data_IF_237483565896
#
_entry.id   IF_237483565896
#
_cell.length_a   1.000
_cell.length_b   1.000
_cell.length_c   1.000
_cell.angle_alpha   90.00
_cell.angle_beta   90.00
_cell.angle_gamma   90.00
#
_symmetry.space_group_name_H-M   'P 1'
#
loop_
_entity.id
_entity.type
_entity.pdbx_description
1 polymer ?
#
# COMPACT_ATOMS: atom_id res chain seq x y z
N UNK A 1 16.08 -7.46 38.48
CA UNK A 1 17.11 -7.67 37.51
C UNK A 1 16.86 -9.18 37.05
N UNK A 2 15.80 -10.16 36.86
CA UNK A 2 15.62 -10.87 36.91
C UNK A 2 15.08 -12.13 35.96
N UNK A 3 14.22 -11.02 34.77
CA UNK A 3 13.54 -11.45 33.38
C UNK A 3 14.25 -11.32 32.25
N UNK A 4 15.07 -10.33 31.82
CA UNK A 4 15.93 -9.70 30.83
C UNK A 4 16.23 -10.71 29.98
N UNK A 5 16.77 -12.28 30.46
CA UNK A 5 17.01 -13.33 29.29
C UNK A 5 15.65 -13.73 28.57
N UNK A 6 14.73 -13.27 29.05
CA UNK A 6 13.59 -13.66 28.18
C UNK A 6 13.30 -12.81 27.28
N UNK A 7 13.81 -11.91 27.36
CA UNK A 7 13.74 -11.19 25.64
C UNK A 7 14.77 -11.39 24.62
N UNK A 8 15.76 -12.32 24.46
CA UNK A 8 16.40 -13.36 23.74
C UNK A 8 15.37 -14.56 23.81
N UNK A 9 14.12 -14.50 23.86
CA UNK A 9 13.59 -16.01 23.52
C UNK A 9 12.74 -15.84 22.39
N UNK A 10 13.03 -16.26 21.14
CA UNK A 10 11.52 -16.33 19.90
C UNK A 10 10.21 -15.99 20.03
N UNK A 11 9.67 -16.55 21.12
CA UNK A 11 8.23 -16.62 21.55
C UNK A 11 7.74 -15.65 22.62
N UNK A 12 8.82 -14.71 23.14
CA UNK A 12 8.64 -13.26 23.68
C UNK A 12 7.67 -12.44 23.09
N UNK A 13 7.21 -11.52 23.36
CA UNK A 13 6.00 -11.23 22.46
C UNK A 13 6.69 -9.40 22.07
N UNK A 14 7.58 -9.04 23.35
CA UNK A 14 8.87 -8.16 23.00
C UNK A 14 9.90 -8.12 22.28
N UNK A 15 9.88 -9.77 21.50
CA UNK A 15 10.82 -9.42 20.63
C UNK A 15 10.62 -8.66 19.16
N UNK A 16 11.85 -8.17 18.75
CA UNK A 16 11.16 -7.62 17.63
C UNK A 16 10.60 -8.03 16.54
N UNK A 17 11.59 -9.02 16.22
CA UNK A 17 10.66 -10.04 15.26
C UNK A 17 8.76 -10.35 15.31
N UNK A 18 8.39 -10.89 16.76
CA UNK A 18 7.41 -10.69 17.03
C UNK A 18 6.56 -9.19 16.72
N UNK A 19 6.95 -7.91 17.01
CA UNK A 19 6.54 -6.82 16.97
C UNK A 19 6.08 -6.51 15.77
N UNK A 20 7.17 -7.02 14.85
CA UNK A 20 7.31 -6.79 12.95
C UNK A 20 5.97 -7.59 12.78
N UNK A 21 5.70 -9.00 13.58
CA UNK A 21 5.01 -10.03 12.72
C UNK A 21 3.45 -9.68 13.36
N UNK A 22 2.97 -9.07 13.96
CA UNK A 22 1.97 -8.29 14.85
C UNK A 22 1.15 -7.13 14.11
N UNK A 23 2.69 -6.17 13.65
CA UNK A 23 2.33 -4.96 13.29
C UNK A 23 2.22 -5.29 11.21
N UNK A 24 2.69 -6.42 11.09
CA UNK A 24 2.38 -6.62 9.47
C UNK A 24 1.02 -7.51 9.22
N UNK A 25 0.78 -7.99 10.38
CA UNK A 25 -0.51 -8.65 10.76
C UNK A 25 -1.88 -7.36 10.96
N UNK A 26 -1.73 -6.72 11.48
CA UNK A 26 -2.70 -5.03 12.05
C UNK A 26 -2.67 -4.70 10.81
N UNK A 27 -1.34 -4.52 10.17
CA UNK A 27 -1.68 -3.37 8.26
C UNK A 27 -2.51 -4.51 7.81
N UNK A 28 -1.95 -5.55 6.94
CA UNK A 28 -3.26 -6.65 6.60
C UNK A 28 -4.69 -6.36 6.83
N UNK A 29 -5.11 -6.37 8.00
CA UNK A 29 -6.22 -6.40 8.73
C UNK A 29 -6.94 -5.17 8.44
N UNK A 30 -6.17 -4.24 8.54
CA UNK A 30 -6.63 -3.14 8.15
C UNK A 30 -7.44 -2.60 6.95
N UNK A 31 -6.35 -3.11 6.03
CA UNK A 31 -6.35 -3.40 4.49
C UNK A 31 -7.95 -3.88 4.22
N UNK A 32 -7.76 -4.98 4.49
CA UNK A 32 -8.76 -5.77 4.29
C UNK A 32 -10.40 -5.06 5.17
N UNK A 33 -9.85 -4.66 6.08
CA UNK A 33 -11.43 -3.76 6.56
C UNK A 33 -11.79 -2.57 6.05
N UNK A 34 -10.94 -2.12 5.60
CA UNK A 34 -11.14 -1.30 4.50
C UNK A 34 -12.11 -1.43 3.30
N UNK A 35 -11.34 -1.98 2.77
CA UNK A 35 -11.78 -3.21 1.25
C UNK A 35 -13.60 -3.27 1.87
N UNK A 36 -13.62 -4.34 2.99
CA UNK A 36 -14.99 -4.78 3.06
C UNK A 36 -15.83 -3.38 3.66
N UNK A 37 -15.02 -2.57 3.87
CA UNK A 37 -16.22 -1.25 4.25
C UNK A 37 -16.64 -0.96 2.89
N UNK A 38 -15.13 -0.60 2.33
CA UNK A 38 -16.18 0.16 0.72
C UNK A 38 -16.82 -1.00 0.30
N UNK A 39 -16.76 -2.77 0.34
CA UNK A 39 -17.74 -2.81 -0.13
C UNK A 39 -19.26 -3.11 0.18
N UNK A 40 -19.31 -3.13 1.46
CA UNK A 40 -20.66 -2.97 2.34
C UNK A 40 -21.07 -1.46 1.56
N UNK A 41 -20.13 -0.68 1.97
CA UNK A 41 -21.13 0.48 0.92
C UNK A 41 -21.57 0.86 -0.34
N UNK A 42 -20.97 0.26 -0.88
CA UNK A 42 -21.47 -0.38 -2.53
C UNK A 42 -22.26 -1.45 -2.48
N UNK A 43 -23.03 -2.24 -1.58
CA UNK A 43 -23.84 -2.91 -1.10
C UNK A 43 -25.25 -2.03 -0.85
N UNK A 44 -25.04 -1.24 -0.04
CA UNK A 44 -25.98 0.11 0.45
C UNK A 44 -26.18 0.73 -0.67
N UNK A 45 -25.52 1.32 -1.28
CA UNK A 45 -25.42 2.29 -2.23
C UNK A 45 -26.94 1.34 -3.31
N UNK A 46 -26.04 0.76 -4.06
CA UNK A 46 -26.77 -0.56 -5.04
C UNK A 46 -28.55 -0.52 -3.87
N UNK A 47 -28.67 -1.27 -3.34
CA UNK A 47 -29.74 -1.37 -1.70
C UNK A 47 -30.89 -0.07 -2.16
N UNK A 48 -30.30 0.73 -2.15
CA UNK A 48 -30.86 2.86 -2.14
C UNK A 48 -31.56 2.85 -3.32
N UNK A 49 -30.82 2.67 -4.24
CA UNK A 49 -30.82 3.09 -5.64
C UNK A 49 -32.05 1.52 -5.88
N UNK A 50 -32.25 0.52 -5.63
CA UNK A 50 -33.24 -0.54 -5.71
C UNK A 50 -34.52 0.08 -5.00
N UNK A 51 -34.26 0.37 -4.20
CA UNK A 51 -35.43 1.25 -3.31
C UNK A 51 -36.06 2.23 -3.88
N UNK A 52 -35.21 3.48 -4.91
CA UNK A 52 -36.04 4.67 -4.93
C UNK A 52 -36.79 3.77 -6.45
N UNK A 53 -35.91 2.81 -7.25
CA UNK A 53 -36.72 1.92 -8.38
C UNK A 53 -37.70 2.29 -8.12
N UNK A 54 -38.05 0.85 -6.69
CA UNK A 54 -39.11 0.24 -6.48
C UNK A 54 -40.22 1.87 -5.81
N UNK A 55 -39.89 2.42 -5.56
CA UNK A 55 -40.77 3.18 -4.95
C UNK A 55 -41.40 4.56 -6.13
N UNK A 56 -40.38 4.71 -7.37
CA UNK A 56 -41.12 5.56 -8.56
C UNK A 56 -42.32 4.46 -9.41
N UNK A 57 -41.53 3.25 -9.50
CA UNK A 57 -42.57 2.22 -9.88
C UNK A 57 -44.01 2.27 -9.16
N UNK A 58 -44.02 2.37 -8.08
CA UNK A 58 -45.30 2.65 -6.71
C UNK A 58 -46.03 3.93 -7.09
N UNK A 59 -45.38 4.95 -7.29
CA UNK A 59 -45.58 6.16 -7.95
C UNK A 59 -46.34 6.58 -9.36
N UNK A 60 -46.17 5.26 -9.84
CA UNK A 60 -46.43 5.01 -11.66
C UNK A 60 -45.53 5.95 -12.11
N UNK A 61 -44.34 6.10 -12.02
CA UNK A 61 -43.83 7.14 -13.04
C UNK A 61 -42.69 6.81 -14.06
N UNK A 62 -42.26 5.30 -13.31
CA UNK A 62 -41.74 4.30 -14.43
C UNK A 62 -42.28 3.02 -14.64
N UNK A 63 -42.87 2.34 -15.60
CA UNK A 63 -43.02 0.81 -15.80
C UNK A 63 -42.57 -0.30 -15.09
N UNK A 64 -43.15 -0.97 -15.04
CA UNK A 64 -42.63 -2.36 -14.25
C UNK A 64 -41.76 -3.35 -14.59
N UNK A 65 -41.63 -2.94 -16.22
CA UNK A 65 -40.88 -3.51 -16.71
C UNK A 65 -39.48 -2.98 -16.53
N UNK A 66 -39.38 -2.10 -16.18
CA UNK A 66 -37.78 -1.10 -15.74
C UNK A 66 -37.18 -1.82 -14.24
N UNK A 67 -37.86 -3.08 -13.43
CA UNK A 67 -37.75 -3.17 -12.41
C UNK A 67 -36.88 -4.51 -12.57
N UNK A 68 -37.73 -5.28 -14.02
CA UNK A 68 -37.36 -7.13 -14.16
C UNK A 68 -36.45 -6.75 -15.02
N UNK A 69 -36.10 -5.55 -15.68
CA UNK A 69 -34.47 -5.30 -16.96
C UNK A 69 -33.28 -5.24 -15.72
N UNK A 70 -32.46 -6.10 -16.39
CA UNK A 70 -30.90 -6.41 -15.82
C UNK A 70 -30.40 -5.29 -16.38
N UNK A 71 -29.78 -3.93 -15.49
CA UNK A 71 -29.15 -2.86 -16.15
C UNK A 71 -27.89 -3.66 -16.61
N UNK A 72 -27.27 -3.90 -15.81
CA UNK A 72 -25.56 -4.37 -16.58
C UNK A 72 -26.15 -5.31 -17.85
N UNK A 73 -26.89 -6.11 -18.28
CA UNK A 73 -27.28 -6.79 -19.98
C UNK A 73 -27.90 -5.54 -20.47
N UNK A 74 -28.44 -4.45 -20.73
CA UNK A 74 -28.61 -3.22 -21.13
C UNK A 74 -27.82 -1.71 -20.97
N UNK A 75 -26.81 -1.83 -20.35
CA UNK A 75 -25.48 -1.30 -19.97
C UNK A 75 -24.69 -1.02 -20.78
N UNK A 76 -25.21 -2.20 -21.99
CA UNK A 76 -24.11 -2.02 -23.11
C UNK A 76 -23.64 -0.54 -23.20
N UNK A 77 -22.23 -0.27 -22.98
CA UNK A 77 -21.89 0.96 -23.32
C UNK A 77 -22.67 1.62 -25.23
N UNK A 78 -24.05 2.61 -25.43
CA UNK A 78 -24.04 3.01 -26.42
C UNK A 78 -22.97 3.36 -27.51
N UNK A 79 -22.09 2.52 -28.09
CA UNK A 79 -21.29 2.82 -28.74
C UNK A 79 -21.72 3.54 -30.26
N UNK A 80 -22.68 4.14 -30.17
CA UNK A 80 -23.23 5.23 -30.96
C UNK A 80 -23.32 6.24 -30.62
N UNK A 81 -23.50 6.36 -29.59
CA UNK A 81 -24.07 7.83 -28.64
C UNK A 81 -22.72 8.22 -27.55
N UNK A 82 -21.93 7.42 -26.94
CA UNK A 82 -21.16 8.31 -25.99
C UNK A 82 -19.61 7.87 -26.85
N UNK A 83 -19.58 8.99 -27.03
CA UNK A 83 -18.01 9.24 -27.66
C UNK A 83 -16.81 9.40 -26.37
N UNK A 84 -17.75 9.44 -25.54
CA UNK A 84 -16.82 8.85 -23.95
C UNK A 84 -16.47 7.81 -23.31
N UNK A 85 -17.42 6.45 -24.11
CA UNK A 85 -17.24 5.26 -23.56
C UNK A 85 -16.16 4.42 -24.18
N UNK A 86 -15.63 5.00 -25.37
CA UNK A 86 -14.72 4.47 -26.32
C UNK A 86 -13.05 4.74 -25.86
N UNK A 87 -13.39 5.91 -24.82
CA UNK A 87 -11.78 6.19 -24.14
C UNK A 87 -11.89 4.78 -23.20
N UNK A 88 -12.57 3.97 -22.27
CA UNK A 88 -12.61 3.18 -21.02
C UNK A 88 -12.12 1.82 -22.19
N UNK A 89 -11.96 1.27 -23.20
CA UNK A 89 -10.96 0.10 -23.49
C UNK A 89 -9.64 0.61 -24.21
N UNK A 90 -9.47 1.66 -24.44
CA UNK A 90 -8.14 2.41 -25.03
C UNK A 90 -7.37 2.73 -23.80
N UNK A 91 -8.22 3.59 -22.71
CA UNK A 91 -7.53 3.51 -21.46
C UNK A 91 -7.30 2.29 -20.68
N UNK A 92 -8.03 1.13 -20.96
CA UNK A 92 -6.98 -0.33 -20.28
C UNK A 92 -6.46 -0.61 -20.77
N UNK A 93 -6.38 -0.59 -22.13
CA UNK A 93 -5.16 -1.45 -22.99
C UNK A 93 -3.55 -0.60 -22.55
N UNK A 94 -4.03 0.85 -22.62
CA UNK A 94 -3.08 1.96 -22.48
C UNK A 94 -2.50 1.67 -20.79
N UNK A 95 -3.17 1.49 -20.10
CA UNK A 95 -3.30 1.51 -18.53
C UNK A 95 -2.30 0.54 -18.24
N UNK A 96 -2.33 -0.62 -18.94
CA UNK A 96 -1.39 -2.13 -19.19
C UNK A 96 -0.34 -1.67 -19.68
N UNK A 97 -0.42 -1.33 -20.78
CA UNK A 97 1.07 -0.87 -21.12
C UNK A 97 1.65 0.17 -20.42
N UNK A 98 1.47 1.12 -19.78
CA UNK A 98 1.87 2.36 -18.96
C UNK A 98 2.12 1.35 -17.60
N UNK A 99 1.46 0.54 -17.36
CA UNK A 99 2.01 -0.62 -15.67
C UNK A 99 3.29 -1.60 -16.14
N UNK A 100 3.16 -2.08 -17.45
CA UNK A 100 4.05 -2.95 -18.30
C UNK A 100 5.47 -2.00 -18.45
N UNK A 101 5.27 -0.73 -18.87
CA UNK A 101 6.59 0.26 -19.33
C UNK A 101 6.93 0.80 -17.39
N UNK A 102 6.05 0.93 -16.85
CA UNK A 102 6.49 1.52 -14.87
C UNK A 102 7.16 0.01 -14.83
N UNK A 103 6.60 -1.17 -14.89
CA UNK A 103 7.68 -1.85 -14.38
C UNK A 103 8.86 -2.37 -14.92
N UNK A 104 9.25 -2.32 -16.13
CA UNK A 104 10.23 -2.21 -16.98
C UNK A 104 11.27 -1.35 -16.32
N UNK A 105 10.35 0.06 -15.82
CA UNK A 105 11.61 1.35 -15.44
C UNK A 105 12.10 0.92 -14.16
N UNK A 106 10.99 0.67 -13.35
CA UNK A 106 11.86 -0.20 -11.89
C UNK A 106 12.60 -1.14 -12.04
N UNK A 107 12.00 -2.26 -13.11
CA UNK A 107 13.52 -2.96 -13.31
C UNK A 107 14.38 -2.59 -13.93
N UNK A 108 14.76 -1.36 -14.86
CA UNK A 108 16.05 -0.96 -15.23
C UNK A 108 16.65 0.04 -14.15
N UNK A 109 15.76 0.58 -13.21
CA UNK A 109 16.49 0.93 -11.74
C UNK A 109 16.98 0.18 -10.80
N UNK A 110 16.25 -0.60 -10.76
CA UNK A 110 16.84 -1.84 -10.09
C UNK A 110 17.89 -2.43 -10.35
N UNK A 111 18.20 -2.49 -11.87
CA UNK A 111 19.25 -2.81 -12.06
C UNK A 111 20.72 -1.83 -12.15
N UNK A 112 20.70 -0.38 -12.20
CA UNK A 112 21.01 0.31 -12.16
C UNK A 112 22.07 0.38 -10.79
N UNK A 113 20.72 0.42 -9.87
CA UNK A 113 21.07 0.49 -8.69
C UNK A 113 22.25 -1.05 -7.80
N UNK A 114 21.88 -2.40 -8.57
CA UNK A 114 22.74 -3.06 -8.29
C UNK A 114 24.19 -2.51 -9.18
N UNK A 115 24.27 -2.10 -10.24
CA UNK A 115 25.45 -2.28 -11.02
C UNK A 115 26.61 -1.01 -10.20
N UNK A 116 25.70 0.22 -9.45
CA UNK A 116 26.21 0.88 -8.42
C UNK A 116 26.69 0.64 -7.41
N UNK A 117 26.07 -0.78 -6.96
CA UNK A 117 26.18 -1.22 -5.66
C UNK A 117 27.93 -2.37 -6.11
N UNK A 118 27.56 -2.70 -7.36
CA UNK A 118 29.05 -3.54 -7.63
C UNK A 118 29.99 -2.33 -7.77
N UNK A 119 29.72 -1.30 -8.68
CA UNK A 119 31.20 -0.34 -8.82
C UNK A 119 31.35 0.52 -7.17
N UNK A 120 30.48 0.03 -6.66
CA UNK A 120 31.00 0.95 -5.12
C UNK A 120 31.87 -0.36 -4.62
N UNK A 121 31.16 -1.34 -4.59
CA UNK A 121 31.57 -2.73 -3.80
C UNK A 121 33.19 -2.87 -4.19
N UNK A 122 33.53 -2.79 -5.52
CA UNK A 122 34.59 -2.59 -6.38
C UNK A 122 35.85 -1.87 -5.89
N UNK A 123 35.35 -0.44 -6.02
CA UNK A 123 36.07 0.46 -5.49
C UNK A 123 36.61 0.73 -3.95
N UNK A 124 35.60 -0.22 -3.19
CA UNK A 124 35.76 -0.12 -1.63
C UNK A 124 37.05 -1.19 -1.38
N UNK A 125 36.50 -2.42 -1.96
CA UNK A 125 37.54 -3.44 -2.25
C UNK A 125 38.98 -2.51 -2.46
N UNK A 126 39.01 -1.88 -3.32
CA UNK A 126 40.85 -0.98 -4.04
C UNK A 126 40.95 0.06 -2.95
N UNK A 127 40.14 0.19 -2.93
CA UNK A 127 40.61 2.21 -1.93
C UNK A 127 39.58 1.88 -0.07
N UNK A 128 40.52 0.92 0.79
CA UNK A 128 39.97 0.90 2.25
C UNK A 128 40.01 1.78 3.02
N UNK A 129 41.20 2.84 3.00
CA UNK A 129 41.16 3.91 4.02
C UNK A 129 40.28 5.17 3.68
N UNK A 130 39.49 5.33 2.57
CA UNK A 130 38.66 6.70 2.30
C UNK A 130 37.03 6.27 2.37
N UNK A 131 37.06 4.92 2.57
CA UNK A 131 35.47 4.25 3.20
C UNK A 131 35.39 5.02 4.35
N UNK A 132 36.82 4.65 5.62
CA UNK A 132 36.37 4.96 6.56
C UNK A 132 35.94 6.25 7.10
N UNK A 133 36.61 7.52 6.41
CA UNK A 133 36.17 8.87 5.95
C UNK A 133 35.28 9.33 5.58
N UNK A 134 34.62 8.41 4.67
CA UNK A 134 33.13 8.48 4.20
C UNK A 134 32.67 8.58 4.62
N UNK A 135 32.32 7.39 5.41
CA UNK A 135 31.43 6.61 6.69
C UNK A 135 30.99 7.91 7.90
N UNK A 136 31.94 8.72 8.46
CA UNK A 136 32.42 9.31 9.10
C UNK A 136 31.75 10.59 9.09
N UNK A 137 31.59 10.93 7.75
CA UNK A 137 31.20 12.30 6.80
C UNK A 137 29.47 11.91 6.71
N UNK A 138 28.90 10.53 6.40
CA UNK A 138 27.43 10.49 6.02
C UNK A 138 26.66 10.55 7.41
N UNK A 139 27.68 10.05 8.63
CA UNK A 139 26.82 9.90 9.99
C UNK A 139 26.53 11.21 10.52
N UNK A 140 27.38 12.79 9.97
CA UNK A 140 26.81 13.88 10.48
C UNK A 140 26.06 14.08 10.03
N UNK A 141 25.89 14.07 8.45
CA UNK A 141 24.72 14.34 7.51
C UNK A 141 23.15 13.84 7.76
N UNK A 142 23.10 12.87 8.59
CA UNK A 142 21.78 11.59 8.63
C UNK A 142 20.65 12.61 9.26
N UNK A 143 21.03 13.81 9.68
CA UNK A 143 19.78 14.44 10.18
C UNK A 143 18.29 14.62 9.54
N UNK A 144 18.77 14.70 8.69
CA UNK A 144 17.74 15.86 7.26
C UNK A 144 16.54 14.78 6.58
N UNK A 145 16.82 13.27 6.75
CA UNK A 145 15.52 12.28 5.65
C UNK A 145 14.71 11.66 6.50
N UNK A 146 13.25 12.85 6.59
CA UNK A 146 12.19 12.40 7.38
C UNK A 146 11.18 11.32 7.17
N UNK A 147 11.99 10.64 6.11
CA UNK A 147 10.89 9.08 6.00
C UNK A 147 11.37 7.71 6.92
N UNK A 148 12.33 7.77 7.89
CA UNK A 148 12.65 7.41 8.71
C UNK A 148 12.21 6.96 10.24
N UNK A 149 11.30 8.79 10.43
CA UNK A 149 11.47 9.20 11.55
C UNK A 149 10.06 8.33 12.48
N UNK A 150 9.28 7.42 12.19
CA UNK A 150 8.02 6.68 12.48
C UNK A 150 8.85 5.87 13.48
N UNK A 151 9.48 5.11 12.64
CA UNK A 151 9.91 3.76 13.10
C UNK A 151 11.19 4.22 14.33
N UNK A 152 11.77 4.92 13.71
CA UNK A 152 12.57 5.70 15.21
C UNK A 152 12.01 6.18 15.98
N UNK A 153 11.15 7.04 16.06
CA UNK A 153 10.38 7.44 17.10
C UNK A 153 9.52 6.46 18.07
N UNK A 154 9.18 5.05 17.26
CA UNK A 154 8.87 3.57 18.29
C UNK A 154 9.63 3.53 19.11
N UNK A 155 10.84 3.33 18.49
CA UNK A 155 11.98 2.52 19.16
C UNK A 155 12.78 3.81 20.15
N UNK A 156 12.62 4.78 19.94
CA UNK A 156 12.78 5.57 20.80
C UNK A 156 11.62 6.05 22.52
N UNK A 157 10.88 5.73 21.59
CA UNK A 157 9.53 5.41 23.29
C UNK A 157 9.68 4.03 23.80
N UNK A 158 9.73 3.45 23.04
CA UNK A 158 10.14 2.09 23.68
C UNK A 158 11.94 1.93 24.23
N UNK A 159 12.95 2.84 24.14
CA UNK A 159 13.87 2.98 24.63
C UNK A 159 13.92 3.45 25.98
N UNK A 160 12.84 4.65 25.90
CA UNK A 160 12.85 5.69 27.14
C UNK A 160 11.72 4.99 28.04
N UNK A 161 10.58 4.14 27.91
CA UNK A 161 10.23 3.53 28.58
C UNK A 161 10.77 1.92 29.53
N UNK A 162 11.76 1.84 28.78
CA UNK A 162 12.97 0.77 29.39
C UNK A 162 13.65 1.42 30.44
N UNK A 163 13.92 2.92 30.07
CA UNK A 163 15.17 3.47 31.10
C UNK A 163 14.32 4.42 32.17
N UNK A 164 13.05 5.01 32.31
CA UNK A 164 11.95 5.06 32.90
C UNK A 164 11.66 4.23 34.17
N UNK A 165 11.81 1.97 33.86
CA UNK A 165 11.47 1.46 34.27
C UNK A 165 13.02 0.80 35.14
N UNK A 166 13.89 1.73 35.29
CA UNK A 166 15.39 1.36 36.03
C UNK A 166 14.87 1.98 37.19
#
# INVERSE_FOLDING_TARGET
PRLKFLQKKKWHPLTIENLEAVWLAEQNEKEKRNMLKEHNKRIEEERKDEEMKKAQVKAGLIPESDLKKMTWMYDVPNVAQNKESANTMEEFFDMNNDEEEKEAERQRIMRQAQEQKERIAFWIINNPRDVKKMVKEFRKNKDESSLNSEFLRLIEKIVEKKKSSK
#
